data_IF_193721422425
#
_entry.id   IF_193721422425
#
_cell.length_a   1.000
_cell.length_b   1.000
_cell.length_c   1.000
_cell.angle_alpha   90.00
_cell.angle_beta   90.00
_cell.angle_gamma   90.00
#
_symmetry.space_group_name_H-M   'P 1'
#
loop_
_entity.id
_entity.type
_entity.pdbx_description
1 polymer ?
#
# COMPACT_ATOMS: atom_id res chain seq x y z
N UNK A 1 11.26 8.17 -18.70
CA UNK A 1 10.07 8.36 -17.15
C UNK A 1 11.78 8.02 -16.08
N UNK A 2 11.35 8.99 -14.91
CA UNK A 2 12.16 8.84 -13.46
C UNK A 2 11.97 7.30 -13.16
N UNK A 3 12.89 6.65 -12.76
CA UNK A 3 12.45 5.57 -11.90
C UNK A 3 11.77 6.04 -10.80
N UNK A 4 11.28 4.78 -9.80
CA UNK A 4 10.27 4.97 -9.01
C UNK A 4 11.14 6.06 -7.93
N UNK A 5 10.43 6.74 -7.27
CA UNK A 5 11.06 7.81 -6.05
C UNK A 5 11.44 6.74 -4.93
N UNK A 6 11.00 6.14 -5.00
CA UNK A 6 11.62 5.44 -3.56
C UNK A 6 12.35 3.96 -3.37
N UNK A 7 12.91 3.76 -2.08
CA UNK A 7 13.48 2.11 -1.83
C UNK A 7 12.57 1.85 -0.83
N UNK A 8 12.58 0.64 -1.30
CA UNK A 8 11.73 -0.05 -0.25
C UNK A 8 12.33 -0.66 0.86
N UNK A 9 11.70 -0.33 2.41
CA UNK A 9 12.84 -0.91 3.72
C UNK A 9 13.43 -2.11 3.90
N UNK A 10 14.06 -2.54 3.24
CA UNK A 10 15.26 -3.71 3.80
C UNK A 10 15.25 -4.84 5.16
N UNK A 11 14.26 -3.81 6.20
CA UNK A 11 14.39 -4.08 7.18
C UNK A 11 12.69 -4.48 7.51
N UNK A 12 12.12 -4.41 6.25
CA UNK A 12 10.30 -4.88 6.62
C UNK A 12 10.69 -6.18 6.56
N UNK A 13 10.37 -6.90 7.60
CA UNK A 13 10.09 -8.42 8.23
C UNK A 13 8.98 -8.76 7.15
N UNK A 14 9.20 -9.89 6.17
CA UNK A 14 8.67 -9.96 5.78
C UNK A 14 8.49 -11.30 6.20
N UNK A 15 7.39 -12.03 6.99
CA UNK A 15 6.69 -13.37 7.17
C UNK A 15 7.16 -14.14 6.26
N UNK A 16 7.47 -15.65 6.66
CA UNK A 16 6.86 -16.81 5.42
C UNK A 16 5.86 -16.96 5.48
N UNK A 17 4.83 -15.82 4.44
CA UNK A 17 3.55 -16.41 4.06
C UNK A 17 3.22 -16.90 2.95
N UNK A 18 2.94 -17.99 2.68
CA UNK A 18 3.11 -18.73 1.86
C UNK A 18 2.06 -18.43 0.73
N UNK A 19 2.07 -18.43 -0.63
CA UNK A 19 1.21 -18.42 -1.47
C UNK A 19 0.24 -19.55 -2.06
N UNK A 20 -0.88 -19.77 -1.33
CA UNK A 20 -1.71 -20.74 -1.24
C UNK A 20 -2.07 -20.86 -2.34
N UNK A 21 -3.45 -21.94 -3.09
CA UNK A 21 -3.93 -21.87 -4.29
C UNK A 21 -4.74 -21.00 -4.50
N UNK A 22 -5.35 -19.95 -3.43
CA UNK A 22 -5.66 -18.63 -3.53
C UNK A 22 -5.31 -17.88 -3.61
N UNK A 23 -4.86 -16.85 -3.82
CA UNK A 23 -4.45 -15.80 -3.12
C UNK A 23 -5.13 -14.63 -4.05
N UNK A 24 -5.37 -13.19 -3.13
CA UNK A 24 -6.49 -11.82 -3.67
C UNK A 24 -5.24 -10.91 -3.34
N UNK A 25 -5.19 -10.39 -4.37
CA UNK A 25 -4.64 -8.82 -4.62
C UNK A 25 -5.84 -7.57 -5.08
N UNK A 26 -6.23 -6.68 -4.24
CA UNK A 26 -6.98 -5.94 -4.29
C UNK A 26 -6.05 -4.39 -4.86
N UNK A 27 -6.73 -3.57 -5.40
CA UNK A 27 -5.94 -2.42 -5.63
C UNK A 27 -5.36 -3.07 -7.16
N UNK A 28 -4.96 -3.85 -7.74
CA UNK A 28 -3.82 -3.95 -9.17
C UNK A 28 -4.27 -2.90 -10.17
N UNK A 29 -5.40 -2.27 -10.09
CA UNK A 29 -5.77 -1.40 -11.25
C UNK A 29 -4.73 -1.65 -12.75
N UNK A 30 -3.28 -1.87 -12.80
CA UNK A 30 -2.98 -1.97 -14.27
C UNK A 30 -1.60 -2.86 -14.24
N UNK A 31 -1.42 -3.64 -13.18
CA UNK A 31 0.04 -4.48 -13.56
C UNK A 31 -1.12 -5.98 -12.49
N UNK A 32 -1.10 -7.09 -13.50
CA UNK A 32 -1.39 -8.52 -13.05
C UNK A 32 -0.51 -8.86 -12.03
N UNK A 33 -0.72 -9.04 -10.81
CA UNK A 33 0.08 -9.86 -10.07
C UNK A 33 0.32 -11.09 -10.09
N UNK A 34 0.92 -11.96 -10.95
CA UNK A 34 1.44 -13.33 -10.85
C UNK A 34 1.02 -14.02 -9.34
N UNK A 35 0.17 -15.48 -9.55
CA UNK A 35 -0.43 -15.97 -8.57
C UNK A 35 -1.28 -15.21 -7.76
N UNK A 36 -2.27 -14.83 -8.09
CA UNK A 36 -3.18 -14.07 -7.54
C UNK A 36 -4.57 -13.59 -8.26
N UNK A 37 -5.65 -14.07 -7.66
CA UNK A 37 -7.10 -13.44 -8.16
C UNK A 37 -6.58 -11.58 -8.23
N UNK A 38 -6.65 -10.49 -9.18
CA UNK A 38 -6.50 -9.33 -9.08
C UNK A 38 -7.93 -8.48 -9.04
N UNK A 39 -8.23 -7.73 -8.19
CA UNK A 39 -9.24 -7.45 -7.76
C UNK A 39 -9.13 -6.08 -7.78
N UNK A 40 -9.96 -5.12 -8.81
CA UNK A 40 -10.37 -4.21 -8.59
C UNK A 40 -11.37 -3.40 -8.92
N UNK A 41 -12.19 -1.82 -8.23
CA UNK A 41 -12.94 -1.48 -8.93
C UNK A 41 -12.93 -0.86 -10.40
N UNK A 42 -11.90 -0.79 -11.10
CA UNK A 42 -12.03 -0.08 -12.45
C UNK A 42 -11.60 -0.89 -13.38
N UNK A 43 -12.50 -1.39 -14.38
CA UNK A 43 -11.78 -2.23 -15.29
C UNK A 43 -10.52 -1.81 -15.71
N UNK A 44 -9.47 -2.41 -16.11
CA UNK A 44 -8.13 -2.59 -16.75
C UNK A 44 -7.50 -3.94 -17.15
N UNK A 45 -6.43 -3.92 -18.05
CA UNK A 45 -5.99 -5.07 -18.18
C UNK A 45 -5.98 -6.33 -18.13
N UNK A 46 -5.23 -6.29 -15.96
CA UNK A 46 -4.42 -6.71 -15.34
C UNK A 46 -5.40 -7.33 -14.29
N UNK A 47 -6.71 -6.62 -14.26
CA UNK A 47 -8.10 -7.14 -13.21
C UNK A 47 -8.80 -8.09 -14.07
N UNK A 48 -8.64 -9.41 -13.06
CA UNK A 48 -9.45 -10.47 -13.26
C UNK A 48 -11.13 -10.13 -12.75
N UNK A 49 -10.87 -9.80 -11.35
CA UNK A 49 -12.31 -9.34 -11.12
C UNK A 49 -12.49 -7.93 -10.57
N UNK A 50 -13.76 -7.78 -11.19
CA UNK A 50 -14.07 -5.97 -10.79
C UNK A 50 -15.61 -6.30 -10.00
N UNK A 51 -14.89 -5.37 -8.92
CA UNK A 51 -15.88 -5.28 -7.47
C UNK A 51 -15.03 -3.80 -6.82
N UNK A 52 -16.07 -4.04 -6.17
CA UNK A 52 -15.73 -2.99 -4.56
C UNK A 52 -15.57 -3.85 -3.53
N UNK A 53 -14.51 -3.20 -2.96
CA UNK A 53 -14.10 -4.21 -1.80
C UNK A 53 -14.62 -4.02 -0.57
N UNK A 54 -15.60 -3.19 -0.23
CA UNK A 54 -16.46 -3.11 0.74
C UNK A 54 -17.68 -4.11 0.73
N UNK A 55 -17.63 -4.94 -0.61
CA UNK A 55 -18.35 -6.21 -0.75
C UNK A 55 -17.46 -7.21 -1.77
N UNK A 56 -16.51 -8.17 -1.36
CA UNK A 56 -16.07 -9.15 -1.94
C UNK A 56 -16.69 -10.07 -2.77
N UNK A 57 -16.63 -10.38 -3.72
CA UNK A 57 -17.51 -11.41 -4.47
C UNK A 57 -17.03 -12.85 -4.27
N UNK A 58 -16.56 -13.29 -2.94
CA UNK A 58 -16.15 -14.58 -2.44
C UNK A 58 -16.53 -15.37 -1.78
N UNK A 59 -17.02 -16.07 -1.23
CA UNK A 59 -16.76 -16.73 -0.06
C UNK A 59 -16.28 -16.47 1.27
N UNK A 60 -16.33 -16.94 1.91
CA UNK A 60 -16.03 -17.19 3.69
C UNK A 60 -14.42 -17.98 3.38
N UNK A 61 -12.98 -17.38 4.16
CA UNK A 61 -12.20 -18.64 4.12
C UNK A 61 -11.86 -19.22 2.77
N UNK A 62 -11.85 -18.58 1.42
CA UNK A 62 -11.31 -18.67 0.30
C UNK A 62 -9.80 -18.91 0.35
N UNK A 63 -9.31 -17.58 0.69
CA UNK A 63 -8.06 -16.94 0.17
C UNK A 63 -7.03 -17.26 1.57
N UNK A 64 -5.88 -17.82 1.24
CA UNK A 64 -4.53 -17.76 1.69
C UNK A 64 -4.25 -17.05 2.23
N UNK A 65 -4.19 -15.77 1.18
CA UNK A 65 -3.03 -14.94 1.41
C UNK A 65 -4.08 -13.54 0.76
N UNK A 66 -4.08 -12.34 0.92
CA UNK A 66 -4.68 -10.83 0.98
C UNK A 66 -3.39 -10.05 0.76
N UNK A 67 -3.23 -9.39 -0.23
CA UNK A 67 -2.80 -8.01 -0.71
C UNK A 67 -3.59 -7.03 -0.48
N UNK A 68 -3.42 -5.92 0.21
CA UNK A 68 -4.53 -4.58 -0.29
C UNK A 68 -3.53 -3.53 -0.10
N UNK A 69 -2.52 -3.22 -1.39
CA UNK A 69 -1.86 -2.08 -1.26
C UNK A 69 -2.56 -0.48 -1.87
N UNK A 70 -2.07 -0.02 -1.47
CA UNK A 70 -2.66 1.84 -1.54
C UNK A 70 -4.41 1.71 -2.13
N UNK A 71 -4.98 0.97 -0.65
CA UNK A 71 -6.66 0.70 -1.49
C UNK A 71 -7.36 1.75 -0.08
N UNK A 72 -6.88 1.06 1.09
CA UNK A 72 -7.75 1.82 2.10
C UNK A 72 -7.82 3.56 2.70
N UNK A 73 -7.49 4.06 1.74
CA UNK A 73 -7.31 6.09 1.50
C UNK A 73 -8.27 5.93 0.26
N UNK A 74 -8.41 5.34 -0.27
CA UNK A 74 -9.88 5.60 -1.29
C UNK A 74 -10.99 4.89 -1.09
N UNK A 75 -10.78 4.95 0.17
CA UNK A 75 -12.25 3.88 0.14
C UNK A 75 -13.19 4.73 1.32
N UNK A 76 -14.64 4.79 1.06
CA UNK A 76 -15.12 5.39 2.59
C UNK A 76 -15.25 4.79 3.67
N UNK A 77 -15.34 3.40 3.54
CA UNK A 77 -15.72 2.74 5.01
C UNK A 77 -14.18 1.60 5.17
N UNK A 78 -13.10 2.05 5.67
CA UNK A 78 -11.82 1.12 5.49
C UNK A 78 -12.19 0.10 6.62
N UNK A 79 -12.57 0.18 7.75
CA UNK A 79 -13.17 -0.76 7.83
C UNK A 79 -13.89 -2.04 7.73
N UNK A 80 -15.25 -1.46 6.86
CA UNK A 80 -15.83 -2.25 6.09
C UNK A 80 -14.67 -3.43 5.48
N UNK A 81 -14.16 -2.74 4.62
CA UNK A 81 -12.99 -3.56 3.57
C UNK A 81 -12.37 -4.45 4.67
N UNK A 82 -11.64 -4.09 5.71
CA UNK A 82 -10.93 -4.56 6.43
C UNK A 82 -11.67 -6.09 7.22
N UNK A 83 -13.11 -6.19 7.29
CA UNK A 83 -13.83 -7.16 7.64
C UNK A 83 -14.23 -7.52 6.63
N UNK A 84 -14.46 -7.33 5.19
CA UNK A 84 -13.98 -8.33 4.06
C UNK A 84 -12.85 -9.27 4.05
N UNK A 85 -11.96 -8.36 3.87
CA UNK A 85 -10.24 -9.14 4.22
C UNK A 85 -10.90 -10.41 5.01
N UNK A 86 -10.90 -10.06 6.12
CA UNK A 86 -10.61 -11.00 7.37
C UNK A 86 -11.80 -12.38 6.88
N UNK A 87 -12.87 -11.74 6.21
CA UNK A 87 -14.12 -13.24 5.84
C UNK A 87 -13.40 -13.66 4.86
N UNK A 88 -12.49 -13.14 3.92
CA UNK A 88 -12.31 -13.94 2.50
C UNK A 88 -10.59 -14.67 3.21
N UNK A 89 -10.18 -14.57 3.80
CA UNK A 89 -9.21 -15.10 4.41
C UNK A 89 -9.66 -16.22 5.32
N UNK A 90 -8.99 -17.44 5.21
CA UNK A 90 -9.04 -19.07 5.52
C UNK A 90 -8.44 -18.58 7.04
N UNK A 91 -8.59 -19.10 8.44
CA UNK A 91 -8.20 -19.37 9.07
C UNK A 91 -6.95 -19.85 9.10
N UNK A 92 -5.47 -18.77 9.49
CA UNK A 92 -4.66 -18.92 9.94
C UNK A 92 -3.76 -18.11 8.71
N UNK A 93 -4.63 -17.71 7.84
CA UNK A 93 -4.10 -16.95 6.29
C UNK A 93 -3.52 -15.59 6.83
N UNK A 94 -3.12 -14.74 6.01
CA UNK A 94 -1.82 -13.81 5.80
C UNK A 94 -3.12 -12.79 5.45
N UNK A 95 -2.92 -11.41 5.74
CA UNK A 95 -2.93 -10.14 5.07
C UNK A 95 -1.82 -8.82 5.38
N UNK A 96 -1.59 -8.64 3.78
CA UNK A 96 -0.37 -7.20 3.70
C UNK A 96 -0.81 -6.09 3.46
N UNK A 97 -1.46 -5.28 4.08
CA UNK A 97 -2.12 -3.79 3.55
C UNK A 97 -0.91 -2.65 3.85
N UNK A 98 -0.71 -1.78 2.68
CA UNK A 98 -0.01 -0.85 2.70
C UNK A 98 -0.85 0.30 2.38
N UNK A 99 -0.61 1.57 3.13
CA UNK A 99 -0.99 2.61 3.15
C UNK A 99 -0.21 3.90 2.90
N UNK A 100 -0.81 4.99 2.10
CA UNK A 100 0.10 6.28 2.70
C UNK A 100 0.16 6.91 3.66
N UNK A 101 1.07 7.35 4.33
CA UNK A 101 0.62 8.50 5.81
C UNK A 101 1.74 9.86 5.22
N UNK A 102 2.12 10.09 4.73
CA UNK A 102 3.24 11.43 4.65
C UNK A 102 3.25 11.29 2.53
N UNK A 103 2.23 11.66 1.86
CA UNK A 103 2.16 11.63 0.69
C UNK A 103 0.95 12.35 0.47
N UNK A 104 1.52 13.61 -0.98
CA UNK A 104 0.50 14.35 -1.04
C UNK A 104 -0.78 14.18 -1.51
N UNK A 105 -1.67 14.90 -2.13
CA UNK A 105 -2.77 14.22 -2.24
C UNK A 105 -3.12 13.65 -3.64
N UNK A 106 -3.42 12.70 -3.69
CA UNK A 106 -4.16 11.72 -4.94
C UNK A 106 -5.25 10.95 -5.20
N UNK A 107 -5.91 11.27 -5.72
CA UNK A 107 -6.93 10.60 -6.49
C UNK A 107 -7.60 9.74 -7.17
N UNK A 108 -7.86 8.59 -6.71
CA UNK A 108 -8.19 7.45 -7.33
C UNK A 108 -9.39 6.18 -6.82
N UNK A 109 -10.65 6.63 -7.17
CA UNK A 109 -10.95 7.95 -7.70
C UNK A 109 -11.03 9.25 -6.47
N UNK A 110 -11.46 8.78 -5.49
CA UNK A 110 -11.01 9.75 -4.60
C UNK A 110 -10.29 9.39 -3.35
N UNK A 111 -9.66 10.51 -2.36
CA UNK A 111 -8.45 10.22 -1.48
C UNK A 111 -9.43 11.24 -0.15
N UNK A 112 -9.44 9.94 0.88
CA UNK A 112 -9.95 10.54 1.78
C UNK A 112 -9.48 10.75 3.11
N UNK A 113 -8.46 9.42 2.94
CA UNK A 113 -7.56 9.70 4.41
C UNK A 113 -6.30 9.43 4.35
N UNK A 114 -5.29 9.82 5.54
CA UNK A 114 -3.93 8.82 5.96
C UNK A 114 -3.57 8.22 7.07
N UNK A 115 -3.03 6.90 7.22
CA UNK A 115 -3.04 6.05 8.63
C UNK A 115 -1.79 6.05 8.79
N UNK A 116 -1.76 6.18 10.18
CA UNK A 116 -0.59 6.08 10.71
C UNK A 116 -0.44 4.70 10.75
N UNK A 117 0.83 3.87 11.23
CA UNK A 117 0.96 2.63 11.69
C UNK A 117 0.32 2.61 12.52
N UNK A 118 -0.63 3.10 13.95
CA UNK A 118 -1.07 2.84 15.09
C UNK A 118 -2.25 2.72 14.62
N UNK A 119 -3.20 3.69 13.75
CA UNK A 119 -4.04 3.69 13.29
C UNK A 119 -4.81 2.09 12.32
N UNK A 120 -3.61 1.99 11.51
CA UNK A 120 -3.66 0.95 10.77
C UNK A 120 -3.95 -0.30 11.64
N UNK A 121 -2.92 -0.48 12.84
CA UNK A 121 -3.07 -1.51 14.06
C UNK A 121 -4.33 -1.53 14.50
N UNK A 122 -4.95 -0.35 15.00
CA UNK A 122 -6.38 -0.13 15.67
C UNK A 122 -7.54 -0.50 14.58
N UNK A 123 -7.49 -0.44 13.26
CA UNK A 123 -8.57 -0.67 12.61
C UNK A 123 -8.61 -2.43 12.12
N UNK A 124 -7.12 -2.93 12.27
CA UNK A 124 -6.59 -4.23 11.99
C UNK A 124 -7.22 -5.17 13.20
N UNK A 125 -7.91 -4.56 14.67
CA UNK A 125 -7.86 -5.65 15.68
C UNK A 125 -8.43 -6.76 15.87
N UNK A 126 -9.11 -7.01 14.83
CA UNK A 126 -9.61 -8.41 14.69
C UNK A 126 -8.26 -9.27 14.64
N UNK A 127 -6.94 -9.11 13.95
CA UNK A 127 -5.89 -9.72 13.03
C UNK A 127 -5.07 -9.41 14.59
N UNK A 128 -4.27 -10.88 14.42
CA UNK A 128 -2.95 -10.78 15.30
C UNK A 128 -1.61 -10.05 14.20
N UNK A 129 -1.64 -9.20 14.94
CA UNK A 129 -0.28 -8.03 14.12
C UNK A 129 1.15 -8.93 14.40
N UNK A 130 1.41 -9.16 13.12
CA UNK A 130 2.83 -10.12 13.30
C UNK A 130 3.89 -8.91 13.08
N UNK A 131 3.86 -8.15 11.62
CA UNK A 131 4.74 -6.95 11.75
C UNK A 131 4.27 -5.69 11.09
N UNK A 132 4.27 -4.34 11.97
CA UNK A 132 4.15 -3.15 10.64
C UNK A 132 5.28 -2.56 11.16
N UNK A 133 5.52 -1.27 10.31
CA UNK A 133 6.60 -0.35 10.14
C UNK A 133 6.12 0.65 8.98
N UNK A 134 7.10 1.44 8.14
CA UNK A 134 7.55 1.88 6.93
C UNK A 134 8.19 1.64 6.18
N UNK A 135 7.29 1.31 4.91
CA UNK A 135 7.69 0.49 3.71
C UNK A 135 8.75 1.69 3.08
N UNK A 136 8.38 2.60 3.18
CA UNK A 136 8.98 3.55 2.56
C UNK A 136 9.50 4.78 3.33
N UNK A 137 10.97 5.63 3.06
CA UNK A 137 11.23 6.47 3.95
C UNK A 137 11.25 7.85 3.63
N UNK A 138 11.83 8.73 4.82
CA UNK A 138 11.80 10.16 4.87
C UNK A 138 12.16 11.00 3.31
N UNK A 139 13.31 10.33 2.93
CA UNK A 139 14.16 10.36 1.52
C UNK A 139 12.86 10.98 0.20
N UNK A 140 12.12 9.52 0.55
CA UNK A 140 10.91 9.25 -0.46
C UNK A 140 10.01 10.51 -0.42
N UNK A 141 9.43 10.53 0.77
CA UNK A 141 8.57 11.49 1.12
C UNK A 141 9.15 13.12 0.40
N UNK A 142 10.29 13.06 0.85
CA UNK A 142 11.00 14.86 0.40
C UNK A 142 10.71 14.66 -1.24
N UNK A 143 11.12 13.61 -1.53
CA UNK A 143 11.45 13.77 -3.33
C UNK A 143 9.92 13.94 -3.96
N UNK A 144 9.50 13.23 -3.41
CA UNK A 144 7.79 13.52 -3.91
C UNK A 144 6.82 14.97 -3.87
N UNK A 145 7.33 15.15 -2.25
CA UNK A 145 6.85 16.29 -1.92
C UNK A 145 7.54 17.46 -3.10
N UNK A 146 8.64 16.86 -3.01
CA UNK A 146 9.21 18.67 -4.03
C UNK A 146 9.16 18.41 -5.54
N UNK A 147 8.86 17.07 -6.05
CA UNK A 147 8.46 17.09 -7.50
C UNK A 147 6.87 17.61 -7.53
N UNK A 148 6.24 17.43 -6.37
CA UNK A 148 4.98 18.00 -6.51
C UNK A 148 4.81 19.84 -6.31
N UNK A 149 5.84 19.96 -5.40
CA UNK A 149 6.17 21.56 -5.23
C UNK A 149 6.39 22.73 -6.45
N UNK A 150 7.73 21.43 -7.03
CA UNK A 150 7.97 22.18 -8.83
C UNK A 150 6.97 22.23 -9.26
N UNK A 151 6.22 21.43 -9.62
CA UNK A 151 4.66 21.78 -10.42
C UNK A 151 4.03 22.74 -9.95
N UNK A 152 3.81 23.00 -9.33
CA UNK A 152 2.66 24.55 -8.98
C UNK A 152 3.48 25.54 -9.02
N UNK A 153 4.71 25.88 -9.19
CA UNK A 153 5.61 26.93 -9.51
C UNK A 153 5.73 26.92 -10.95
N UNK A 154 5.23 25.79 -12.10
CA UNK A 154 5.42 26.14 -13.29
C UNK A 154 4.09 26.12 -13.98
N UNK A 155 3.46 27.26 -14.76
CA UNK A 155 2.26 27.46 -15.77
C UNK A 155 1.55 26.52 -16.13
N UNK A 156 2.75 26.01 -17.09
CA UNK A 156 2.30 25.42 -18.61
C UNK A 156 2.83 23.72 -18.56
N UNK A 157 1.88 23.05 -19.07
CA UNK A 157 1.92 21.26 -18.59
C UNK A 157 3.11 20.95 -19.42
N UNK A 158 4.15 21.66 -20.22
CA UNK A 158 4.79 21.27 -20.89
C UNK A 158 6.40 21.17 -19.77
N UNK A 159 6.51 22.25 -19.35
CA UNK A 159 7.50 22.72 -18.03
C UNK A 159 6.95 22.23 -16.99
N UNK A 160 5.95 21.36 -16.70
CA UNK A 160 5.57 20.36 -15.80
C UNK A 160 5.98 19.40 -15.50
N UNK A 161 6.06 18.43 -17.16
CA UNK A 161 6.70 17.84 -17.43
C UNK A 161 7.83 17.56 -17.15
N UNK A 162 8.98 18.46 -18.20
CA UNK A 162 9.94 19.13 -18.00
C UNK A 162 10.89 18.59 -16.70
N UNK A 163 10.24 19.66 -15.88
CA UNK A 163 10.60 19.44 -14.39
C UNK A 163 10.51 17.98 -13.72
N UNK A 164 9.63 17.52 -13.99
CA UNK A 164 9.05 16.13 -12.99
C UNK A 164 10.35 15.29 -13.22
N UNK A 165 10.60 15.13 -14.93
CA UNK A 165 12.12 14.52 -15.55
C UNK A 165 13.32 14.30 -14.68
N UNK A 166 13.41 15.96 -15.46
CA UNK A 166 15.13 16.89 -14.84
C UNK A 166 14.86 16.44 -13.58
N UNK A 167 13.84 17.03 -12.33
CA UNK A 167 14.48 16.66 -10.96
C UNK A 167 14.11 15.46 -10.72
N UNK A 168 13.09 14.80 -11.48
CA UNK A 168 13.22 13.16 -10.68
C UNK A 168 14.45 12.70 -11.08
N UNK A 169 15.10 13.19 -12.18
CA UNK A 169 16.29 12.30 -12.02
C UNK A 169 17.94 12.87 -11.24
N UNK A 170 17.21 13.95 -11.18
CA UNK A 170 18.60 14.63 -10.53
C UNK A 170 18.51 14.22 -8.47
N UNK A 171 17.09 14.28 -8.17
CA UNK A 171 17.28 13.65 -6.77
C UNK A 171 16.50 12.58 -6.88
N UNK A 172 16.55 11.89 -8.31
CA UNK A 172 16.68 9.99 -7.94
C UNK A 172 17.58 9.38 -6.58
N UNK A 173 18.64 10.02 -6.94
CA UNK A 173 19.72 9.24 -6.05
C UNK A 173 19.71 9.49 -4.40
N UNK A 174 18.78 10.60 -3.25
CA UNK A 174 18.81 10.54 -2.80
C UNK A 174 17.77 9.39 -2.21
N UNK A 175 16.83 8.91 -2.78
CA UNK A 175 15.84 7.94 -2.20
C UNK A 175 16.81 7.09 -1.81
N UNK A 176 17.82 6.35 -1.81
CA UNK A 176 19.17 5.71 -0.82
C UNK A 176 19.40 5.72 0.17
N UNK A 177 19.44 7.10 1.03
CA UNK A 177 19.10 8.04 1.58
C UNK A 177 18.69 6.73 2.68
N UNK A 178 16.92 6.62 2.61
CA UNK A 178 16.20 6.13 3.10
C UNK A 178 16.90 4.31 3.31
N UNK A 179 17.87 3.79 3.39
CA UNK A 179 18.70 2.54 3.71
C UNK A 179 19.05 3.15 4.95
N UNK A 180 19.15 3.94 5.24
CA UNK A 180 20.11 4.43 6.34
C UNK A 180 18.99 5.34 7.24
N UNK A 181 17.86 6.38 6.73
CA UNK A 181 17.20 6.78 7.84
C UNK A 181 16.15 6.11 8.30
N UNK A 182 15.74 5.15 6.99
CA UNK A 182 14.75 3.73 8.26
C UNK A 182 14.86 3.15 9.18
N UNK A 183 16.51 3.32 9.78
CA UNK A 183 16.77 2.58 10.99
C UNK A 183 16.83 4.02 12.13
N UNK A 184 16.63 4.73 11.71
CA UNK A 184 16.38 6.16 12.76
C UNK A 184 15.00 5.99 13.47
N UNK A 185 14.89 6.45 14.84
CA UNK A 185 13.45 6.43 15.25
C UNK A 185 12.97 7.64 14.80
N UNK A 186 13.24 8.59 13.94
CA UNK A 186 13.26 9.59 13.58
C UNK A 186 12.30 9.46 12.52
N UNK A 187 12.31 8.53 11.50
CA UNK A 187 12.13 8.07 10.06
C UNK A 187 10.23 7.95 10.55
N UNK A 188 9.51 7.87 12.03
CA UNK A 188 8.05 8.01 11.79
C UNK A 188 7.39 9.53 11.42
N UNK A 189 8.73 10.37 11.43
CA UNK A 189 8.19 11.50 11.58
C UNK A 189 7.60 11.75 9.96
N UNK A 190 8.27 11.63 8.66
CA UNK A 190 8.34 11.91 7.77
C UNK A 190 8.21 10.39 7.02
N UNK A 191 7.56 9.40 7.69
CA UNK A 191 7.61 8.27 6.64
C UNK A 191 6.74 8.10 5.48
N UNK A 192 6.66 7.39 4.14
CA UNK A 192 5.78 8.21 3.11
C UNK A 192 4.63 7.29 3.04
N UNK A 193 5.14 5.70 2.93
CA UNK A 193 3.74 4.45 3.50
C UNK A 193 4.31 3.55 4.38
N UNK A 194 3.17 3.61 5.29
CA UNK A 194 3.09 2.37 6.15
C UNK A 194 2.62 0.99 5.77
N UNK A 195 3.11 -0.02 6.32
CA UNK A 195 2.58 -1.10 6.20
C UNK A 195 1.84 -1.89 7.57
N UNK A 196 1.40 -3.30 7.19
CA UNK A 196 1.29 -3.99 8.29
C UNK A 196 1.10 -5.33 7.81
N UNK A 197 1.79 -5.87 8.06
CA UNK A 197 1.18 -8.02 8.86
C UNK A 197 0.66 -8.61 9.52
N UNK A 198 -0.53 -8.92 8.95
CA UNK A 198 -1.51 -9.79 9.85
C UNK A 198 -1.78 -11.21 9.56
N UNK A 199 -2.09 -11.59 10.62
CA UNK A 199 -2.59 -13.17 10.57
C UNK A 199 -4.22 -13.24 11.10
N UNK A 200 -4.59 -13.45 10.29
CA UNK A 200 -6.12 -14.42 10.89
C UNK A 200 -5.61 -15.30 12.10
N UNK A 201 -6.87 -15.02 13.17
CA UNK A 201 -6.71 -16.06 14.12
C UNK A 201 -7.46 -17.47 13.73
N UNK A 202 -6.61 -18.63 14.08
CA UNK A 202 -6.75 -20.00 13.78
C UNK A 202 -7.91 -20.26 14.64
N UNK A 203 -9.52 -20.68 14.33
CA UNK A 203 -10.54 -20.54 15.38
C UNK A 203 -10.03 -22.34 16.25
N UNK A 204 -10.31 -21.94 17.64
CA UNK A 204 -9.92 -22.45 18.22
C UNK A 204 -10.56 -23.88 18.36
N UNK A 205 -9.72 -25.12 17.82
CA UNK A 205 -11.26 -26.45 18.03
C UNK A 205 -11.36 -27.12 16.48
N UNK A 206 -10.48 -26.51 15.11
CA UNK A 206 -10.39 -26.99 13.99
C UNK A 206 -9.03 -27.83 14.07
#
# INVERSE_FOLDING_TARGET
>A
MPPRPYVLNPREHRPDAPLGRWNLYIGGARQRVPGYVNLDLIAAPGVDVRADAHALPFGDAVFTRVECDAVLEHVRDPAQVVREIERVLAPGGWAHVVTPFCHPFHEYPKDYRRFSVDGLKELAAAFEVVDAGWRTGPAATMLVFSLEFAKLLLPWRWWRILAHGVLGWLLWPLRYLDVWLLRTPYAARLGNHCYIWLRKPQRPGS
#
